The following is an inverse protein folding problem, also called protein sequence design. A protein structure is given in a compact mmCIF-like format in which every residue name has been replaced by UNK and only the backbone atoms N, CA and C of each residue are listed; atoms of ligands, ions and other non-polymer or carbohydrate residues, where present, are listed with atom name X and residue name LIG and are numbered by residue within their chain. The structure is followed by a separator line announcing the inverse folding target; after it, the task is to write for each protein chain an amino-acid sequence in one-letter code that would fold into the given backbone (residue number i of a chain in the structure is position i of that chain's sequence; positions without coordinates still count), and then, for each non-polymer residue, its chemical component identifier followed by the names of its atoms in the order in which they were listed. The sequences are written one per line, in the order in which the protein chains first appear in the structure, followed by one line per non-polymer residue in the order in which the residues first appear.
data_IF_478369175523
#
_entry.id   IF_478369175523
#
_cell.length_a   1.000
_cell.length_b   1.000
_cell.length_c   1.000
_cell.angle_alpha   90.00
_cell.angle_beta   90.00
_cell.angle_gamma   90.00
#
_symmetry.space_group_name_H-M   'P 1'
#
loop_
_entity.id
_entity.type
_entity.pdbx_description
1 polymer ?
#
# COMPACT_ATOMS: atom_id res chain seq x y z
N UNK A 1 6.04 20.10 -6.67
CA UNK A 1 4.37 19.83 -6.68
C UNK A 1 3.47 17.88 -6.72
N UNK A 2 3.80 17.65 -8.11
CA UNK A 2 3.46 16.62 -8.52
C UNK A 2 3.43 15.07 -7.50
N UNK A 3 4.90 14.94 -7.07
CA UNK A 3 5.61 14.57 -6.08
C UNK A 3 4.79 14.17 -4.82
N UNK A 4 3.98 15.54 -4.32
CA UNK A 4 3.30 15.13 -2.91
C UNK A 4 2.30 14.81 -2.89
N UNK A 5 1.52 15.26 -4.18
CA UNK A 5 0.37 14.70 -4.65
C UNK A 5 -0.35 12.64 -4.72
N UNK A 6 1.21 12.51 -5.70
CA UNK A 6 1.37 11.24 -5.63
C UNK A 6 1.06 10.81 -4.36
N UNK A 7 1.98 11.17 -3.55
CA UNK A 7 2.09 10.61 -1.81
C UNK A 7 1.07 10.32 -1.35
N UNK A 8 0.35 11.51 -1.27
CA UNK A 8 -1.53 11.49 -0.71
C UNK A 8 -1.96 10.44 -1.42
N UNK A 9 -2.02 10.37 -2.66
CA UNK A 9 -2.64 9.23 -3.63
C UNK A 9 -2.27 8.41 -2.92
N UNK A 10 -1.11 7.86 -2.81
CA UNK A 10 -0.78 6.43 -2.44
C UNK A 10 -1.10 6.18 -0.67
N UNK A 11 -1.26 7.47 -0.36
CA UNK A 11 -1.92 7.10 1.42
C UNK A 11 -3.49 6.73 1.18
N UNK A 12 -3.90 7.21 0.07
CA UNK A 12 -5.02 6.72 0.01
C UNK A 12 -5.63 5.53 -0.35
N UNK A 13 -5.10 4.93 -0.67
CA UNK A 13 -4.70 3.68 -1.47
C UNK A 13 -4.31 2.57 -0.47
N UNK A 14 -3.87 2.83 0.82
CA UNK A 14 -3.77 1.91 1.54
C UNK A 14 -2.76 0.46 0.89
N UNK A 15 -1.63 0.30 -0.13
CA UNK A 15 -1.18 -0.69 -0.28
C UNK A 15 0.40 -0.74 0.11
N UNK A 16 0.57 -0.46 1.46
CA UNK A 16 1.74 0.10 2.39
C UNK A 16 2.15 1.22 2.09
N UNK A 17 3.12 1.62 2.95
CA UNK A 17 3.87 3.13 2.39
C UNK A 17 4.80 3.12 1.57
N UNK A 18 4.73 3.69 0.36
CA UNK A 18 5.49 4.06 -0.79
C UNK A 18 7.13 3.39 -0.80
N UNK A 19 7.58 3.48 0.58
CA UNK A 19 9.46 2.90 0.72
C UNK A 19 9.06 1.58 0.76
N UNK A 20 7.81 0.85 1.30
CA UNK A 20 8.32 -0.60 1.66
C UNK A 20 7.34 -1.24 0.59
N UNK A 21 6.05 -0.69 -0.53
CA UNK A 21 5.65 -1.16 -1.73
C UNK A 21 6.93 -0.82 -2.62
N UNK A 22 7.50 0.01 -2.75
CA UNK A 22 8.38 0.00 -3.78
C UNK A 22 9.47 -0.99 -3.04
N UNK A 23 9.64 -1.21 -2.05
CA UNK A 23 11.00 -2.10 -1.77
C UNK A 23 10.38 -3.83 -2.26
N UNK A 24 9.04 -4.06 -1.83
CA UNK A 24 8.61 -5.48 -2.00
C UNK A 24 8.55 -5.34 -3.65
N UNK A 25 8.19 -4.33 -4.63
CA UNK A 25 8.38 -4.52 -5.83
C UNK A 25 10.02 -4.65 -6.95
N UNK A 26 10.61 -4.25 -6.08
CA UNK A 26 11.88 -4.42 -6.76
C UNK A 26 12.63 -5.73 -6.16
N UNK A 27 12.49 -5.98 -5.28
CA UNK A 27 12.28 -7.67 -5.10
C UNK A 27 11.49 -8.75 -5.97
N UNK A 28 10.47 -8.60 -6.21
CA UNK A 28 9.42 -8.99 -6.93
C UNK A 28 10.39 -9.19 -8.87
N UNK A 29 10.34 -7.77 -9.42
CA UNK A 29 11.29 -7.73 -10.71
C UNK A 29 12.74 -8.43 -10.77
N UNK A 30 13.31 -8.09 -9.72
CA UNK A 30 14.23 -8.49 -9.28
C UNK A 30 14.87 -10.25 -9.58
N UNK A 31 13.75 -10.79 -9.27
CA UNK A 31 13.78 -12.72 -8.91
C UNK A 31 12.20 -12.97 -8.59
N UNK A 32 11.44 -12.46 -10.01
CA UNK A 32 10.56 -12.56 -10.01
C UNK A 32 10.21 -14.59 -10.42
N UNK A 33 9.44 -15.23 -10.34
CA UNK A 33 8.93 -16.39 -10.26
C UNK A 33 10.08 -17.58 -9.35
N UNK A 34 10.71 -16.91 -8.26
CA UNK A 34 11.38 -17.77 -7.44
C UNK A 34 10.77 -17.42 -5.71
N UNK A 35 11.12 -18.05 -4.62
CA UNK A 35 10.78 -17.81 -3.65
C UNK A 35 11.30 -16.95 -3.17
N UNK A 36 11.94 -15.88 -3.52
CA UNK A 36 12.13 -14.13 -3.07
C UNK A 36 11.31 -13.45 -3.47
N UNK A 37 10.58 -14.14 -4.54
CA UNK A 37 9.14 -13.10 -4.71
C UNK A 37 8.46 -13.04 -4.04
N UNK A 38 7.44 -11.82 -3.53
CA UNK A 38 6.66 -11.44 -2.22
C UNK A 38 5.35 -12.74 -2.83
N UNK A 39 5.25 -12.04 -4.43
CA UNK A 39 3.56 -12.96 -4.74
C UNK A 39 4.25 -13.81 -5.79
N UNK A 40 5.17 -14.77 -6.11
CA UNK A 40 5.83 -15.37 -6.61
C UNK A 40 4.36 -16.44 -7.43
N UNK A 41 4.10 -15.87 -9.00
CA UNK A 41 2.94 -16.10 -9.65
C UNK A 41 3.09 -17.79 -9.66
N UNK A 42 4.11 -19.14 -9.72
CA UNK A 42 3.74 -20.12 -9.74
C UNK A 42 2.95 -20.85 -8.81
N UNK A 43 3.45 -20.49 -7.40
CA UNK A 43 2.63 -20.94 -6.13
C UNK A 43 0.68 -21.07 -6.45
N UNK A 44 0.20 -20.01 -7.36
CA UNK A 44 -1.00 -20.11 -8.00
C UNK A 44 -1.97 -18.80 -8.20
N UNK A 45 -3.03 -18.99 -8.41
CA UNK A 45 -3.75 -17.88 -8.89
C UNK A 45 -3.77 -17.03 -7.34
N UNK A 46 -4.44 -17.43 -6.57
CA UNK A 46 -5.14 -17.68 -5.04
C UNK A 46 -3.56 -16.63 -4.17
N UNK A 47 -2.70 -17.46 -4.07
CA UNK A 47 -1.01 -16.70 -3.78
C UNK A 47 -1.27 -15.41 -4.40
N UNK A 48 -1.11 -15.13 -5.64
CA UNK A 48 -0.19 -13.93 -5.86
C UNK A 48 -1.37 -12.97 -5.88
N UNK A 49 -2.98 -13.77 -6.22
CA UNK A 49 -3.57 -12.39 -6.07
C UNK A 49 -4.04 -11.75 -4.68
N UNK A 50 -4.08 -12.47 -3.22
CA UNK A 50 -3.97 -11.83 -2.30
C UNK A 50 -3.48 -13.05 -1.47
N UNK A 51 -3.46 -14.43 -1.33
CA UNK A 51 -2.64 -15.38 -0.20
C UNK A 51 -1.64 -14.85 0.64
N UNK A 52 -0.34 -14.36 -0.83
CA UNK A 52 0.83 -13.81 0.14
C UNK A 52 0.42 -12.68 1.26
N UNK A 53 -0.30 -12.11 1.64
CA UNK A 53 -0.96 -11.12 2.38
C UNK A 53 -1.10 -11.61 3.55
N UNK A 54 -1.80 -13.19 3.49
CA UNK A 54 -2.22 -13.51 4.49
C UNK A 54 -1.49 -14.66 5.26
N UNK A 55 -0.07 -14.83 4.88
CA UNK A 55 1.15 -15.59 5.13
C UNK A 55 1.72 -14.78 5.66
N UNK A 56 2.90 -15.16 6.42
CA UNK A 56 4.57 -14.80 6.77
C UNK A 56 5.26 -14.92 5.33
N UNK A 57 6.12 -13.82 4.73
CA UNK A 57 7.11 -13.88 3.58
C UNK A 57 8.14 -15.25 3.87
N UNK A 58 8.15 -15.28 3.05
CA UNK A 58 9.69 -16.29 2.82
C UNK A 58 10.38 -16.04 2.78
N UNK A 59 11.37 -16.48 4.15
CA UNK A 59 12.86 -16.40 4.68
C UNK A 59 13.99 -15.40 3.68
N UNK A 60 13.74 -15.76 2.02
CA UNK A 60 14.58 -15.19 0.77
C UNK A 60 14.10 -13.76 0.46
N UNK A 61 12.65 -13.78 0.59
CA UNK A 61 12.16 -12.17 0.21
C UNK A 61 12.69 -10.95 1.02
N UNK A 62 12.83 -11.70 2.71
CA UNK A 62 13.66 -11.02 3.89
C UNK A 62 14.94 -10.74 3.41
N UNK A 63 15.69 -11.93 3.22
CA UNK A 63 17.12 -11.96 2.67
C UNK A 63 17.40 -11.14 1.82
N UNK A 64 16.73 -11.32 0.09
CA UNK A 64 17.33 -10.22 -1.22
C UNK A 64 16.62 -8.86 -0.88
N UNK A 65 15.62 -8.79 -0.06
CA UNK A 65 15.23 -7.75 0.18
C UNK A 65 16.17 -6.50 1.30
N UNK A 66 17.02 -7.39 1.90
CA UNK A 66 18.35 -6.59 2.79
C UNK A 66 18.94 -6.35 1.79
N UNK A 67 19.42 -7.01 0.73
CA UNK A 67 20.16 -6.97 -0.27
C UNK A 67 19.89 -5.54 -1.52
N UNK A 68 18.86 -4.70 -1.53
CA UNK A 68 18.32 -4.11 -2.25
C UNK A 68 18.73 -2.72 -1.96
N UNK A 69 19.45 -1.69 -2.96
CA UNK A 69 19.64 -0.64 -2.71
C UNK A 69 18.47 0.70 -2.33
N UNK A 70 18.44 1.04 -1.77
CA UNK A 70 17.34 2.04 -1.40
C UNK A 70 17.56 3.38 -1.06
N UNK A 71 18.41 3.71 -1.38
CA UNK A 71 19.47 5.10 -1.56
C UNK A 71 18.75 6.07 -1.69
N UNK A 72 18.29 6.03 -3.03
CA UNK A 72 17.38 6.45 -3.70
C UNK A 72 16.19 7.08 -2.78
N UNK A 73 15.53 6.04 -2.23
CA UNK A 73 14.08 6.52 -1.37
C UNK A 73 14.26 6.79 -0.27
N UNK A 74 15.80 6.62 0.26
CA UNK A 74 15.84 7.35 1.70
C UNK A 74 16.28 8.94 1.48
N UNK A 75 17.05 9.30 0.48
CA UNK A 75 16.88 10.23 0.07
C UNK A 75 15.93 11.23 -0.34
N UNK A 76 14.62 10.99 -0.41
CA UNK A 76 13.48 11.58 -0.23
C UNK A 76 12.79 11.53 0.85
N UNK A 77 12.67 13.39 0.85
CA UNK A 77 12.22 13.57 2.51
C UNK A 77 10.68 13.85 2.19
N UNK A 78 9.82 13.54 1.53
CA UNK A 78 8.32 13.22 1.49
C UNK A 78 7.74 12.01 1.37
N UNK A 79 8.68 11.13 0.76
CA UNK A 79 8.75 9.82 1.13
C UNK A 79 8.88 9.24 2.45
N UNK A 80 9.93 9.73 3.04
CA UNK A 80 10.31 9.38 4.25
C UNK A 80 9.54 9.89 5.15
N UNK A 81 9.07 11.20 4.86
CA UNK A 81 7.89 11.69 5.92
C UNK A 81 6.45 10.78 5.66
N UNK A 82 6.47 10.30 4.55
CA UNK A 82 5.18 9.26 4.49
C UNK A 82 5.32 8.28 5.55
N UNK A 83 6.77 7.70 5.58
CA UNK A 83 6.87 6.59 6.34
C UNK A 83 6.96 6.63 7.58
N UNK A 84 7.09 8.01 8.04
CA UNK A 84 7.53 8.66 9.30
C UNK A 84 6.07 8.41 10.28
N UNK A 85 4.93 8.67 9.52
CA UNK A 85 3.63 8.96 10.14
C UNK A 85 2.42 8.30 9.24
N UNK A 86 3.21 6.87 8.51
CA UNK A 86 2.15 6.17 7.93
C UNK A 86 0.80 5.88 8.35
N UNK A 87 1.04 5.46 9.78
CA UNK A 87 0.16 4.77 10.34
C UNK A 87 -1.09 5.89 11.24
N UNK A 88 -0.57 7.04 11.14
CA UNK A 88 -1.63 8.23 11.20
C UNK A 88 -2.30 8.86 10.10
N UNK A 89 -1.63 9.12 8.93
CA UNK A 89 -1.99 9.32 7.44
C UNK A 89 -2.78 8.59 6.75
N UNK A 90 -2.57 7.80 6.94
CA UNK A 90 -3.40 6.66 6.00
C UNK A 90 -4.25 6.34 6.71
N UNK A 91 -4.94 5.82 8.43
CA UNK A 91 -6.29 5.94 8.71
C UNK A 91 -6.90 7.58 7.61
N UNK A 92 -6.53 8.41 8.57
CA UNK A 92 -7.29 9.69 7.86
C UNK A 92 -7.49 10.12 6.72
N UNK A 93 -6.85 9.56 5.71
CA UNK A 93 -6.74 9.26 4.23
C UNK A 93 -7.95 8.64 3.46
N UNK A 94 -7.63 7.10 3.93
CA UNK A 94 -7.93 6.32 3.73
C UNK A 94 -9.61 5.62 4.20
N UNK A 95 -9.94 6.27 5.75
CA UNK A 95 -10.98 5.48 6.03
C UNK A 95 -11.42 7.02 6.90
N UNK A 96 -11.30 7.90 7.35
CA UNK A 96 -11.92 8.36 8.02
C UNK A 96 -12.43 10.43 6.99
N UNK A 97 -11.38 10.72 6.07
CA UNK A 97 -12.04 11.59 5.06
C UNK A 97 -12.96 11.08 4.25
N UNK A 98 -12.64 9.84 3.24
CA UNK A 98 -13.91 9.37 2.67
C UNK A 98 -15.17 8.89 3.16
N UNK A 99 -15.49 8.68 5.01
CA UNK A 99 -16.41 8.89 5.14
C UNK A 99 -16.89 9.58 5.77
N UNK A 100 -16.61 11.12 6.32
CA UNK A 100 -17.27 12.44 6.55
C UNK A 100 -17.07 13.62 5.40
N UNK A 101 -16.57 13.36 4.90
CA UNK A 101 -16.83 14.36 3.09
C UNK A 101 -17.60 14.57 2.91
N UNK A 102 -18.38 13.09 2.44
CA UNK A 102 -19.76 12.96 2.18
C UNK A 102 -21.07 13.01 2.81
N UNK A 103 -20.93 12.56 4.45
CA UNK A 103 -21.79 12.92 5.52
C UNK A 103 -21.88 14.39 5.73
N UNK A 104 -20.94 15.29 5.64
CA UNK A 104 -20.59 16.55 5.96
C UNK A 104 -21.24 17.32 4.78
N UNK A 105 -20.17 17.54 3.71
CA UNK A 105 -20.47 18.37 2.60
C UNK A 105 -21.51 17.76 1.89
N UNK A 106 -22.34 16.90 1.71
CA UNK A 106 -23.56 16.56 0.83
C UNK A 106 -24.86 15.99 1.23
N UNK A 107 -24.78 15.89 2.23
CA UNK A 107 -25.57 15.43 3.46
C UNK A 107 -25.96 13.60 2.71
N UNK A 108 -25.03 12.62 2.33
CA UNK A 108 -24.74 11.61 2.31
C UNK A 108 -25.21 10.81 3.89
N UNK A 109 -25.88 9.97 4.23
CA UNK A 109 -25.92 8.92 5.14
C UNK A 109 -24.37 8.09 5.70
N UNK A 110 -24.13 8.30 6.82
CA UNK A 110 -23.30 7.73 7.80
C UNK A 110 -22.76 6.31 7.39
N UNK A 111 -23.97 5.65 7.07
CA UNK A 111 -23.74 3.86 6.41
C UNK A 111 -23.20 4.31 5.07
N UNK A 112 -24.25 4.87 4.11
CA UNK A 112 -23.47 4.66 2.66
C UNK A 112 -22.13 5.44 2.43
N UNK A 113 -21.51 6.31 3.57
CA UNK A 113 -20.50 6.80 3.32
C UNK A 113 -19.03 6.14 3.96
N UNK A 114 -19.75 5.14 4.86
CA UNK A 114 -18.62 4.22 5.39
C UNK A 114 -18.67 2.75 4.26
N UNK A 115 -19.62 2.56 3.78
CA UNK A 115 -19.99 1.20 3.44
C UNK A 115 -19.64 1.72 1.83
N UNK A 116 -20.21 2.69 1.25
CA UNK A 116 -19.70 2.90 0.02
C UNK A 116 -18.65 3.29 -0.66
N UNK A 117 -18.61 4.78 -0.13
CA UNK A 117 -17.61 5.63 -0.36
C UNK A 117 -16.31 5.10 0.31
N UNK A 118 -16.06 4.68 1.20
CA UNK A 118 -14.85 4.32 2.17
C UNK A 118 -14.80 2.52 1.89
N UNK A 119 -15.25 1.39 2.66
CA UNK A 119 -14.96 0.17 2.57
C UNK A 119 -14.62 -0.49 0.70
N UNK A 120 -15.78 -0.39 0.07
CA UNK A 120 -16.31 -0.70 -1.48
C UNK A 120 -15.12 0.06 -2.01
N UNK A 121 -15.05 0.96 -1.75
CA UNK A 121 -13.94 2.24 -2.77
C UNK A 121 -12.83 1.15 -2.38
N UNK A 122 -12.05 1.03 -0.66
CA UNK A 122 -10.98 0.22 -0.77
C UNK A 122 -10.44 -1.15 -0.99
N UNK A 123 -11.92 -1.73 -1.37
CA UNK A 123 -11.63 -3.41 -1.54
C UNK A 123 -11.92 -3.61 -3.11
N UNK A 124 -12.14 -2.72 -3.89
CA UNK A 124 -13.01 -2.45 -5.03
C UNK A 124 -11.18 -2.39 -5.84
N UNK A 125 -9.98 -1.39 -5.35
CA UNK A 125 -9.01 -0.98 -5.90
C UNK A 125 -7.53 -2.21 -5.56
N UNK A 126 -8.49 -3.56 -4.73
CA UNK A 126 -7.57 -4.39 -4.47
C UNK A 126 -6.92 -5.55 -5.75
#
# INVERSE_FOLDING_TARGET
PLRLILIVFNTVAFQDAAFHWARDHRVHHKFSETDADPHNATRGFFFSHVGWLLCKKHPDVVAKGKGLDLSDLRADRILMFQLKHYFILMPLACFVLPTLIPYCLWNETLLNSWFVATMFRWCFQL
#
